data_IF_639739662579
#
_entry.id   IF_639739662579
#
_cell.length_a   1.000
_cell.length_b   1.000
_cell.length_c   1.000
_cell.angle_alpha   90.00
_cell.angle_beta   90.00
_cell.angle_gamma   90.00
#
_symmetry.space_group_name_H-M   'P 1'
#
loop_
_entity.id
_entity.type
_entity.pdbx_description
1 polymer ?
#
# COMPACT_ATOMS: atom_id res chain seq x y z
N UNK A 1 22.24 -2.25 1.46
CA UNK A 1 21.26 -1.29 0.15
C UNK A 1 20.19 -2.35 0.13
N UNK A 2 19.03 -1.92 0.31
CA UNK A 2 17.91 -2.39 0.35
C UNK A 2 17.19 -1.75 -1.13
N UNK A 3 16.61 -2.19 -1.75
CA UNK A 3 15.81 -2.32 -3.12
C UNK A 3 14.17 -2.14 -3.63
N UNK A 4 13.64 -1.78 -3.95
CA UNK A 4 12.39 -1.96 -4.11
C UNK A 4 11.66 -1.58 -5.95
N UNK A 5 10.95 -2.08 -6.66
CA UNK A 5 10.55 -1.55 -7.52
C UNK A 5 9.10 -2.29 -7.49
N UNK A 6 8.25 -1.05 -7.56
CA UNK A 6 6.57 -1.69 -7.57
C UNK A 6 6.28 -0.56 -9.02
N UNK A 7 5.16 -1.05 -9.65
CA UNK A 7 4.21 -0.04 -10.90
C UNK A 7 2.95 -0.54 -10.80
N UNK A 8 2.14 0.44 -11.33
CA UNK A 8 0.59 -0.35 -11.47
C UNK A 8 -0.15 0.72 -11.90
N UNK A 9 -0.88 0.46 -12.06
CA UNK A 9 -2.15 1.43 -12.97
C UNK A 9 -2.92 2.33 -11.77
N UNK A 10 -3.39 3.28 -12.36
CA UNK A 10 -4.33 4.62 -12.26
C UNK A 10 -5.41 3.82 -10.75
N UNK A 11 -6.07 4.35 -9.59
CA UNK A 11 -6.70 3.95 -8.87
C UNK A 11 -7.62 5.07 -8.49
N UNK A 12 -7.39 6.18 -8.84
CA UNK A 12 -7.61 7.50 -8.50
C UNK A 12 -7.98 8.28 -9.71
N UNK A 13 -8.40 9.61 -9.81
CA UNK A 13 -9.03 10.25 -10.77
C UNK A 13 -8.10 11.46 -10.61
N UNK A 14 -7.92 11.76 -9.29
CA UNK A 14 -7.18 12.99 -8.80
C UNK A 14 -5.52 12.89 -9.33
N UNK A 15 -4.99 13.59 -10.04
CA UNK A 15 -3.54 13.05 -9.98
C UNK A 15 -2.55 13.33 -9.24
N UNK A 16 -2.56 14.42 -8.56
CA UNK A 16 -1.73 14.16 -6.77
C UNK A 16 -1.60 13.48 -6.10
N UNK A 17 -2.76 12.60 -5.76
CA UNK A 17 -3.00 11.74 -4.48
C UNK A 17 -2.82 10.50 -5.71
N UNK A 18 -2.99 10.35 -6.73
CA UNK A 18 -2.52 9.21 -7.44
C UNK A 18 -0.73 8.59 -7.37
N UNK A 19 0.10 9.76 -7.95
CA UNK A 19 0.88 10.35 -7.03
C UNK A 19 1.40 9.75 -5.75
N UNK A 20 0.68 10.31 -4.65
CA UNK A 20 1.12 10.12 -3.93
C UNK A 20 0.86 8.75 -2.93
N UNK A 21 -0.16 8.42 -3.78
CA UNK A 21 -0.30 6.29 -2.89
C UNK A 21 0.75 5.21 -4.30
N UNK A 22 1.08 6.09 -5.46
CA UNK A 22 2.24 5.12 -5.81
C UNK A 22 3.65 5.68 -5.15
N UNK A 23 4.08 6.63 -4.45
CA UNK A 23 5.13 6.94 -3.80
C UNK A 23 4.82 6.24 -2.76
N UNK A 24 4.07 6.22 -2.38
CA UNK A 24 3.28 5.02 -0.78
C UNK A 24 3.38 3.75 -1.15
N UNK A 25 3.33 3.48 -2.26
CA UNK A 25 3.56 1.91 -2.58
C UNK A 25 4.39 1.31 -2.54
N UNK A 26 5.73 1.89 -4.09
CA UNK A 26 6.64 1.83 -4.07
C UNK A 26 7.45 1.67 -2.63
N UNK A 27 7.48 2.56 -1.40
CA UNK A 27 8.09 2.69 -0.59
C UNK A 27 7.56 1.90 0.77
N UNK A 28 6.58 1.39 0.37
CA UNK A 28 6.27 0.62 1.45
C UNK A 28 6.86 -0.87 1.63
N UNK A 29 7.52 -1.68 0.91
CA UNK A 29 8.33 -2.73 1.08
C UNK A 29 9.24 -2.31 1.56
N UNK A 30 10.23 -1.31 1.34
CA UNK A 30 11.45 -0.68 1.97
C UNK A 30 11.39 -0.42 3.67
N UNK A 31 9.97 -0.32 4.03
CA UNK A 31 9.62 -0.10 4.92
C UNK A 31 9.42 -1.29 5.94
N UNK A 32 9.01 -2.53 5.14
CA UNK A 32 8.89 -3.52 5.29
C UNK A 32 9.81 -4.73 5.29
N UNK A 33 10.89 -3.96 5.33
CA UNK A 33 12.06 -4.58 5.27
C UNK A 33 13.03 -3.97 6.53
N UNK A 34 12.50 -3.23 7.61
CA UNK A 34 12.75 -2.78 8.60
C UNK A 34 13.48 -1.11 8.88
N UNK A 35 13.77 -0.88 7.41
CA UNK A 35 14.31 -0.01 6.93
C UNK A 35 13.42 1.69 7.45
N UNK A 36 14.21 2.82 7.87
CA UNK A 36 13.12 3.83 8.72
C UNK A 36 13.61 5.34 7.28
N UNK A 37 15.02 5.02 6.67
CA UNK A 37 15.19 6.16 5.81
C UNK A 37 15.24 5.63 4.72
N UNK A 38 14.80 6.22 3.71
CA UNK A 38 15.00 6.27 2.02
C UNK A 38 15.87 7.29 1.89
N UNK A 39 16.20 7.17 0.91
CA UNK A 39 17.35 7.88 0.86
C UNK A 39 17.34 8.35 -1.12
N UNK A 40 16.11 8.05 -1.55
CA UNK A 40 15.54 8.58 -2.97
C UNK A 40 14.62 7.47 -3.45
N UNK A 41 13.88 8.16 -4.52
CA UNK A 41 12.88 7.75 -5.28
C UNK A 41 13.18 7.54 -6.68
N UNK A 42 13.66 6.84 -7.68
CA UNK A 42 13.45 7.07 -9.37
C UNK A 42 11.90 6.64 -10.26
N UNK A 43 11.47 7.98 -10.15
CA UNK A 43 10.25 7.77 -10.62
C UNK A 43 9.90 6.83 -12.15
N UNK A 44 9.05 5.87 -12.19
CA UNK A 44 8.84 4.97 -13.58
C UNK A 44 7.20 5.88 -13.82
N UNK A 45 7.25 6.69 -15.29
CA UNK A 45 5.64 6.92 -15.79
C UNK A 45 5.57 6.35 -16.91
N UNK A 46 4.27 5.59 -17.44
CA UNK A 46 4.05 5.50 -18.92
C UNK A 46 2.47 5.98 -19.11
N UNK A 47 2.98 6.84 -20.01
CA UNK A 47 1.96 7.84 -20.23
C UNK A 47 1.72 7.64 -21.92
N UNK A 48 0.38 8.15 -22.28
CA UNK A 48 -0.43 7.95 -23.25
C UNK A 48 0.44 9.07 -24.24
N UNK A 49 0.47 9.25 -25.48
CA UNK A 49 0.70 10.67 -26.83
C UNK A 49 -0.51 11.73 -26.25
N UNK A 50 -1.72 11.10 -25.63
CA UNK A 50 -2.64 12.31 -25.76
C UNK A 50 -3.40 12.24 -24.28
N UNK A 51 -2.07 12.02 -23.14
CA UNK A 51 -2.84 12.47 -22.02
C UNK A 51 -2.42 13.81 -21.78
N UNK A 52 -3.14 14.67 -21.17
CA UNK A 52 -2.93 16.42 -21.15
C UNK A 52 -1.69 16.14 -19.76
N UNK A 53 -0.91 17.08 -20.03
CA UNK A 53 -0.11 17.56 -19.34
C UNK A 53 0.31 17.62 -17.96
N UNK A 54 -0.91 18.20 -17.69
CA UNK A 54 -1.59 19.02 -16.06
C UNK A 54 -1.71 17.51 -15.39
N UNK A 55 -1.68 16.36 -16.17
CA UNK A 55 -2.45 14.89 -15.86
C UNK A 55 -0.95 14.23 -15.18
N UNK A 56 0.34 14.57 -15.62
CA UNK A 56 1.40 13.83 -15.52
C UNK A 56 1.95 14.85 -14.48
N UNK A 57 1.95 16.12 -15.03
CA UNK A 57 2.48 17.08 -13.68
C UNK A 57 1.69 16.86 -12.66
N UNK A 58 0.41 16.29 -12.28
CA UNK A 58 0.14 15.97 -10.93
C UNK A 58 0.45 15.20 -10.55
N UNK A 59 0.72 14.12 -10.97
CA UNK A 59 1.20 12.55 -10.40
C UNK A 59 2.80 12.96 -9.88
N UNK A 60 3.70 14.08 -10.81
CA UNK A 60 4.98 13.48 -10.67
C UNK A 60 5.05 14.98 -9.16
N UNK A 61 4.32 16.00 -8.75
CA UNK A 61 3.99 16.74 -7.70
C UNK A 61 3.47 15.88 -6.30
N UNK A 62 2.30 14.57 -6.88
CA UNK A 62 2.44 13.85 -5.89
C UNK A 62 2.99 13.08 -5.19
N UNK A 63 3.86 12.50 -5.77
CA UNK A 63 4.87 11.88 -5.94
C UNK A 63 6.31 12.60 -4.93
N UNK A 64 6.38 13.64 -5.38
CA UNK A 64 7.23 14.69 -5.19
C UNK A 64 6.83 14.98 -3.72
N UNK A 65 5.77 15.55 -3.26
CA UNK A 65 5.09 15.51 -1.91
C UNK A 65 5.14 14.40 -0.78
N UNK A 66 4.44 13.52 -1.24
CA UNK A 66 4.64 12.22 -0.28
C UNK A 66 5.95 11.92 0.04
N UNK A 67 7.31 12.08 -0.72
CA UNK A 67 8.78 12.20 -0.58
C UNK A 67 9.21 13.05 0.55
N UNK A 68 9.12 13.64 -0.36
CA UNK A 68 10.06 15.07 0.44
C UNK A 68 9.15 15.48 2.27
N UNK A 69 7.79 16.11 2.36
CA UNK A 69 6.71 16.56 3.24
C UNK A 69 6.66 15.18 4.19
N UNK A 70 6.45 13.97 3.58
CA UNK A 70 6.01 12.43 4.18
C UNK A 70 7.12 11.71 4.92
N UNK A 71 7.88 11.58 4.33
CA UNK A 71 8.38 10.56 4.85
C UNK A 71 10.29 11.32 4.81
N UNK A 72 10.27 12.51 4.52
CA UNK A 72 12.16 13.26 4.57
C UNK A 72 12.79 12.79 3.75
N UNK A 73 12.74 13.09 2.61
CA UNK A 73 13.26 12.13 1.28
C UNK A 73 12.99 12.85 0.19
N UNK A 74 13.54 11.90 -0.76
CA UNK A 74 13.59 12.89 -2.57
C UNK A 74 13.31 12.06 -3.36
N UNK A 75 13.01 12.75 -4.69
CA UNK A 75 12.87 12.19 -6.15
C UNK A 75 14.25 12.58 -6.49
N UNK A 76 14.82 11.68 -7.20
CA UNK A 76 16.43 11.84 -7.18
C UNK A 76 16.45 11.50 -9.05
N UNK A 77 15.43 11.48 -9.75
CA UNK A 77 15.14 11.11 -10.99
C UNK A 77 14.18 10.43 -11.50
N UNK A 78 14.42 10.22 -12.94
CA UNK A 78 12.99 9.05 -13.40
C UNK A 78 13.32 8.43 -14.58
N UNK A 79 12.07 8.11 -15.29
CA UNK A 79 12.01 7.73 -16.71
C UNK A 79 10.48 7.86 -17.06
N UNK A 80 10.55 8.80 -17.96
CA UNK A 80 9.27 8.16 -18.74
C UNK A 80 8.60 8.04 -19.90
N UNK A 81 8.05 7.28 -20.34
CA UNK A 81 7.62 6.31 -21.94
C UNK A 81 6.03 6.91 -22.00
N UNK A 82 6.28 6.89 -23.55
CA UNK A 82 5.22 6.47 -24.12
C UNK A 82 4.49 5.09 -23.94
N UNK A 83 3.08 5.04 -23.72
CA UNK A 83 2.48 3.71 -23.25
C UNK A 83 1.13 4.15 -23.54
N UNK A 84 0.41 2.67 -24.26
CA UNK A 84 -1.23 3.03 -23.86
C UNK A 84 -1.80 3.05 -23.09
N UNK A 85 -1.39 2.19 -22.38
CA UNK A 85 -1.75 2.07 -21.19
C UNK A 85 -0.99 2.69 -19.52
N UNK A 86 -1.64 3.60 -18.74
CA UNK A 86 -1.10 4.35 -17.72
C UNK A 86 -0.21 3.41 -16.74
N UNK A 87 0.70 4.01 -16.80
CA UNK A 87 1.99 3.02 -15.44
C UNK A 87 2.62 4.04 -14.58
N UNK A 88 2.47 3.74 -12.88
CA UNK A 88 2.49 4.67 -12.32
C UNK A 88 3.62 4.25 -11.07
N UNK A 89 4.79 4.51 -10.77
CA UNK A 89 5.33 3.86 -9.87
C UNK A 89 6.84 3.90 -9.45
N UNK A 90 7.73 3.49 -9.60
CA UNK A 90 9.12 3.78 -9.54
C UNK A 90 9.96 2.51 -8.79
N UNK A 91 11.16 3.07 -8.45
CA UNK A 91 12.42 2.30 -7.35
C UNK A 91 12.33 3.27 -6.06
N UNK A 92 12.36 2.73 -5.17
CA UNK A 92 12.71 3.46 -4.01
C UNK A 92 13.80 2.34 -3.31
N UNK A 93 15.24 3.50 -2.71
CA UNK A 93 16.47 2.80 -2.41
C UNK A 93 16.42 3.03 -0.92
N UNK A 94 17.11 2.43 0.17
CA UNK A 94 17.34 2.97 1.37
C UNK A 94 19.00 1.90 1.69
N UNK A 95 19.41 2.49 2.49
CA UNK A 95 20.51 1.76 3.62
C UNK A 95 20.02 1.23 5.21
N UNK A 96 20.52 0.15 5.39
CA UNK A 96 20.06 -0.41 6.32
C UNK A 96 21.35 -1.15 7.39
N UNK A 97 21.68 -1.49 8.16
CA UNK A 97 22.94 -2.43 8.46
C UNK A 97 21.85 -3.74 8.19
N UNK A 98 22.72 -4.73 8.40
CA UNK A 98 22.41 -6.24 7.96
C UNK A 98 21.75 -6.69 9.17
N UNK A 99 22.35 -6.07 10.47
CA UNK A 99 21.75 -6.88 11.56
C UNK A 99 20.24 -6.07 12.01
N UNK A 100 20.31 -4.77 11.39
CA UNK A 100 18.83 -4.39 11.78
C UNK A 100 17.48 -4.46 10.56
N UNK A 101 18.18 -5.92 9.53
CA UNK A 101 17.06 -6.00 8.60
C UNK A 101 15.67 -7.24 9.18
N UNK A 102 14.70 -7.03 9.31
CA UNK A 102 13.54 -7.81 9.29
C UNK A 102 13.02 -8.46 8.27
N UNK A 103 13.22 -9.95 7.90
CA UNK A 103 12.31 -10.72 7.13
C UNK A 103 10.94 -10.64 7.35
N UNK A 104 10.04 -11.57 5.91
CA UNK A 104 9.53 -11.84 6.20
C UNK A 104 8.92 -13.24 6.76
N UNK A 105 10.05 -13.69 6.90
CA UNK A 105 9.97 -15.22 7.59
C UNK A 105 10.61 -15.23 8.82
N UNK A 106 10.15 -16.22 9.78
CA UNK A 106 11.33 -16.14 11.01
C UNK A 106 9.89 -16.05 12.13
N UNK A 107 8.98 -16.34 11.85
CA UNK A 107 7.94 -16.77 12.93
C UNK A 107 8.03 -17.23 13.98
N UNK A 108 7.66 -17.43 15.15
CA UNK A 108 7.74 -18.41 16.25
C UNK A 108 6.34 -18.47 16.70
N UNK A 109 5.85 -19.54 17.35
CA UNK A 109 5.20 -19.93 18.34
C UNK A 109 4.71 -19.05 19.34
N UNK A 110 3.73 -18.78 19.43
CA UNK A 110 3.09 -18.02 20.60
C UNK A 110 3.26 -15.85 19.78
N UNK A 111 3.72 -15.93 18.68
CA UNK A 111 3.66 -14.64 18.15
C UNK A 111 2.37 -14.09 17.68
N UNK A 112 2.15 -13.00 18.11
CA UNK A 112 0.95 -11.85 17.62
C UNK A 112 0.89 -11.18 16.76
N UNK A 113 -0.11 -11.35 15.75
CA UNK A 113 0.18 -10.67 14.02
C UNK A 113 -0.79 -9.09 15.05
N UNK A 114 0.55 -8.39 14.33
CA UNK A 114 -0.32 -6.92 14.22
C UNK A 114 -0.74 -6.18 12.84
N UNK A 115 -1.68 -5.64 12.70
CA UNK A 115 -2.37 -5.45 11.24
C UNK A 115 -2.12 -3.96 11.38
N UNK A 116 -1.21 -2.78 11.02
CA UNK A 116 -1.33 -1.59 11.19
C UNK A 116 -2.47 -0.69 10.03
N UNK A 117 -3.17 -0.90 9.30
CA UNK A 117 -4.01 -0.30 8.30
C UNK A 117 -5.50 -1.56 8.16
N UNK A 118 -6.30 -1.05 8.16
CA UNK A 118 -7.37 -1.97 7.71
C UNK A 118 -7.52 -2.81 6.37
N UNK A 119 -8.20 -3.67 6.39
CA UNK A 119 -8.15 -4.06 4.55
C UNK A 119 -9.30 -3.27 4.31
N UNK A 120 -9.77 -3.71 3.20
CA UNK A 120 -11.07 -3.86 2.43
C UNK A 120 -10.89 -2.56 0.99
N UNK A 121 -9.51 -2.27 0.25
CA UNK A 121 -9.13 -1.17 0.15
C UNK A 121 -10.04 -1.52 -1.90
N UNK A 122 -9.84 -2.66 -2.33
CA UNK A 122 -9.95 -3.14 -2.88
C UNK A 122 -11.81 -2.86 -3.56
N UNK A 123 -12.25 -3.43 -2.05
CA UNK A 123 -14.14 -2.94 -2.97
C UNK A 123 -14.69 -2.00 -2.63
N UNK A 124 -13.54 -1.01 -1.80
CA UNK A 124 -13.63 0.50 -1.45
C UNK A 124 -13.63 1.34 -2.91
N UNK A 125 -12.88 1.43 -3.11
CA UNK A 125 -11.94 1.55 -4.42
C UNK A 125 -12.93 1.14 -5.79
N UNK A 126 -13.51 -0.45 -5.92
CA UNK A 126 -14.50 -0.52 -6.32
C UNK A 126 -16.01 0.40 -6.47
N UNK A 127 -16.23 0.71 -5.20
CA UNK A 127 -17.25 1.38 -5.19
C UNK A 127 -17.07 2.82 -5.38
N UNK A 128 -15.73 3.42 -5.63
CA UNK A 128 -15.16 4.59 -6.27
C UNK A 128 -15.92 4.70 -7.35
N UNK A 129 -15.25 3.63 -8.33
CA UNK A 129 -15.44 3.45 -9.64
C UNK A 129 -16.99 3.75 -9.83
N UNK A 130 -18.07 2.91 -9.23
CA UNK A 130 -18.93 2.30 -9.71
C UNK A 130 -19.91 3.89 -9.36
N UNK A 131 -19.38 4.36 -8.31
CA UNK A 131 -20.08 5.80 -8.43
C UNK A 131 -19.69 6.12 -8.99
N UNK A 132 -18.90 6.35 -10.04
CA UNK A 132 -19.03 7.48 -11.32
C UNK A 132 -19.52 7.06 -12.54
N UNK A 133 -19.53 5.70 -12.45
CA UNK A 133 -19.69 5.54 -14.17
C UNK A 133 -21.34 4.28 -13.93
N UNK A 134 -21.78 3.97 -12.78
CA UNK A 134 -23.31 3.27 -12.61
C UNK A 134 -23.72 3.41 -10.68
N UNK A 135 -24.03 4.47 -10.69
CA UNK A 135 -24.13 5.21 -9.11
C UNK A 135 -25.56 4.64 -8.66
N UNK A 136 -26.25 4.08 -9.46
CA UNK A 136 -27.32 3.43 -9.28
C UNK A 136 -27.20 1.93 -8.80
N UNK A 137 -26.22 1.45 -8.91
CA UNK A 137 -25.93 -0.24 -8.42
C UNK A 137 -25.56 -0.15 -6.61
N UNK A 138 -25.55 1.11 -6.29
CA UNK A 138 -24.68 1.42 -5.15
C UNK A 138 -25.93 2.66 -4.18
N UNK A 139 -27.51 2.08 -4.81
CA UNK A 139 -28.63 2.76 -4.15
C UNK A 139 -28.85 2.63 -2.71
N UNK A 140 -28.37 1.49 -2.51
CA UNK A 140 -28.74 0.92 -1.02
C UNK A 140 -27.68 1.42 -0.12
N UNK A 141 -26.53 2.07 -0.13
CA UNK A 141 -25.90 2.49 0.54
C UNK A 141 -26.19 4.48 0.36
N UNK A 142 -25.64 5.11 2.02
CA UNK A 142 -25.42 6.13 1.73
C UNK A 142 -24.38 6.55 1.68
N UNK A 143 -24.91 6.93 0.20
CA UNK A 143 -23.59 8.28 -0.67
C UNK A 143 -22.60 8.92 0.37
N UNK A 144 -23.24 9.51 1.63
CA UNK A 144 -22.13 9.97 2.34
C UNK A 144 -20.94 9.10 3.22
N UNK A 145 -21.85 8.27 3.32
CA UNK A 145 -21.02 6.80 4.18
C UNK A 145 -19.99 6.39 3.27
N UNK A 146 -20.54 6.02 1.97
CA UNK A 146 -19.22 5.11 0.98
C UNK A 146 -18.69 6.26 0.47
N UNK A 147 -18.43 7.81 0.34
CA UNK A 147 -17.77 8.71 0.28
C UNK A 147 -16.66 9.00 1.22
N UNK A 148 -17.20 9.07 2.72
CA UNK A 148 -16.38 8.57 3.77
C UNK A 148 -15.40 7.39 3.69
N UNK A 149 -15.99 6.49 3.27
CA UNK A 149 -15.13 5.69 3.39
C UNK A 149 -14.00 5.52 2.45
N UNK A 150 -14.47 5.67 1.27
CA UNK A 150 -13.32 6.66 0.42
C UNK A 150 -12.23 7.10 0.09
N UNK A 151 -13.02 8.10 1.22
CA UNK A 151 -11.70 9.00 1.72
C UNK A 151 -10.39 8.76 2.62
N UNK A 152 -11.31 7.62 3.81
CA UNK A 152 -10.32 7.05 4.41
C UNK A 152 -9.70 6.00 3.47
N UNK A 153 -10.17 5.43 2.81
CA UNK A 153 -9.37 4.49 1.69
C UNK A 153 -7.87 5.34 1.37
N UNK A 154 -8.77 6.33 0.95
CA UNK A 154 -7.14 7.38 -0.20
C UNK A 154 -6.41 7.99 1.18
N UNK A 155 -6.92 7.82 2.27
CA UNK A 155 -6.18 7.97 3.59
C UNK A 155 -4.86 7.33 3.73
N UNK A 156 -5.06 6.11 3.83
CA UNK A 156 -4.85 5.26 4.03
C UNK A 156 -3.63 4.58 2.85
N UNK A 157 -4.32 4.65 1.74
CA UNK A 157 -2.88 4.44 0.70
C UNK A 157 -1.86 5.70 0.54
N UNK A 158 -1.92 6.70 0.94
CA UNK A 158 -1.33 8.05 0.99
C UNK A 158 -0.68 8.49 2.38
N UNK A 159 -0.61 7.03 3.02
CA UNK A 159 -0.16 7.21 4.69
C UNK A 159 0.90 6.56 4.66
N UNK A 160 2.20 6.78 5.02
CA UNK A 160 3.77 6.04 5.00
C UNK A 160 3.76 5.15 5.86
N UNK A 161 4.13 3.81 5.78
CA UNK A 161 4.41 3.32 6.94
C UNK A 161 5.75 3.43 7.61
N UNK A 162 6.56 4.37 7.12
CA UNK A 162 7.97 5.00 8.27
C UNK A 162 7.78 4.93 9.97
N UNK A 163 6.54 5.27 10.20
CA UNK A 163 5.60 5.48 11.75
C UNK A 163 6.15 3.98 12.00
N UNK A 164 5.92 3.51 11.51
CA UNK A 164 5.79 1.70 11.75
C UNK A 164 7.11 1.08 12.58
N UNK A 165 7.98 1.23 11.56
CA UNK A 165 9.41 1.53 11.23
C UNK A 165 10.33 1.92 12.31
N UNK A 166 9.57 3.37 12.48
CA UNK A 166 10.12 4.35 13.65
C UNK A 166 9.93 3.58 15.05
N UNK A 167 8.86 3.27 15.57
CA UNK A 167 8.15 3.18 16.37
C UNK A 167 9.50 1.48 16.81
N UNK A 168 9.32 0.43 15.93
CA UNK A 168 10.09 -0.56 16.00
C UNK A 168 11.48 0.12 16.46
N UNK A 169 12.43 0.80 16.06
CA UNK A 169 13.55 1.49 16.18
C UNK A 169 13.54 2.27 17.29
N UNK A 170 12.40 2.42 18.04
CA UNK A 170 12.58 3.14 19.31
C UNK A 170 12.88 2.86 20.88
N UNK A 171 12.72 0.82 20.11
CA UNK A 171 13.22 0.13 21.28
C UNK A 171 14.80 -0.23 21.07
N UNK A 172 15.22 0.01 22.29
CA UNK A 172 16.32 -0.60 22.21
C UNK A 172 16.88 -1.77 21.64
N UNK A 173 16.56 -2.99 22.15
CA UNK A 173 16.06 -4.53 21.33
C UNK A 173 14.82 -4.49 20.76
N UNK A 174 14.74 -4.94 19.40
CA UNK A 174 13.60 -5.12 18.61
C UNK A 174 13.90 -6.78 18.27
N UNK A 175 14.17 -7.28 18.76
CA UNK A 175 14.55 -8.76 18.55
C UNK A 175 13.39 -9.84 19.07
N UNK A 176 11.73 -8.88 19.49
CA UNK A 176 10.51 -9.66 19.72
C UNK A 176 9.97 -9.38 18.65
N UNK A 177 10.42 -8.59 17.29
CA UNK A 177 9.87 -8.25 16.19
C UNK A 177 10.62 -9.47 15.11
N UNK A 178 9.85 -10.66 15.01
CA UNK A 178 9.88 -11.90 14.71
C UNK A 178 10.01 -11.64 12.83
N UNK A 179 9.04 -11.18 11.98
CA UNK A 179 8.40 -11.12 10.98
C UNK A 179 8.10 -9.76 10.59
N UNK A 180 8.30 -8.86 9.34
CA UNK A 180 7.63 -8.17 9.07
C UNK A 180 7.35 -8.30 7.59
N UNK A 181 6.12 -7.96 7.29
CA UNK A 181 5.75 -7.60 5.76
C UNK A 181 4.57 -6.29 5.23
N UNK A 182 4.33 -5.86 4.30
CA UNK A 182 2.94 -5.22 3.91
C UNK A 182 2.30 -5.79 3.47
N UNK A 183 1.07 -5.53 3.53
CA UNK A 183 -0.10 -6.38 2.96
C UNK A 183 -0.57 -5.68 1.47
N UNK A 184 -0.48 -6.27 0.01
CA UNK A 184 -0.65 -5.27 -0.80
C UNK A 184 -1.56 -6.16 -1.94
N UNK A 185 -0.99 -6.67 -3.05
CA UNK A 185 -2.01 -6.94 -4.45
C UNK A 185 -2.57 -8.46 -3.87
N UNK A 186 -1.69 -9.35 -2.95
CA UNK A 186 -1.91 -10.68 -2.84
C UNK A 186 -3.15 -10.71 -1.62
N UNK A 187 -3.08 -9.66 -0.72
CA UNK A 187 -4.62 -9.77 0.24
C UNK A 187 -3.46 -10.49 1.80
N UNK A 188 -4.63 -9.85 2.41
CA UNK A 188 -3.83 -10.20 3.82
C UNK A 188 -3.47 -11.88 3.88
N UNK A 189 -4.55 -12.85 3.60
CA UNK A 189 -3.96 -14.26 3.46
C UNK A 189 -2.86 -14.48 2.85
N UNK A 190 -2.48 -13.89 1.83
CA UNK A 190 -1.23 -14.45 0.64
C UNK A 190 -0.23 -13.81 1.38
N UNK A 191 -0.12 -12.95 2.06
CA UNK A 191 0.74 -12.29 2.84
C UNK A 191 1.16 -12.97 4.25
N UNK A 192 0.08 -13.32 4.39
CA UNK A 192 0.28 -14.18 6.01
C UNK A 192 0.61 -15.93 5.65
N UNK A 193 0.47 -16.53 4.65
CA UNK A 193 0.97 -17.25 3.91
C UNK A 193 2.66 -17.21 3.79
N UNK A 194 3.02 -16.40 3.36
CA UNK A 194 4.40 -15.82 2.78
C UNK A 194 4.98 -15.97 4.13
N UNK A 195 4.49 -15.24 5.26
CA UNK A 195 5.26 -15.32 6.40
C UNK A 195 5.33 -16.07 7.58
N UNK A 196 4.30 -17.66 6.74
CA UNK A 196 4.25 -19.01 7.52
C UNK A 196 5.04 -20.07 6.33
N UNK A 197 5.37 -19.49 5.52
CA UNK A 197 6.30 -20.32 4.56
C UNK A 197 7.49 -20.56 5.14
N UNK A 198 8.10 -21.97 4.87
CA UNK A 198 9.03 -22.64 5.19
C UNK A 198 8.82 -22.97 7.07
N UNK A 199 7.27 -22.43 8.09
CA UNK A 199 7.09 -23.37 9.40
C UNK A 199 6.06 -24.21 9.13
N UNK A 200 5.95 -24.90 10.10
CA UNK A 200 5.52 -25.56 10.34
C UNK A 200 4.15 -25.36 11.52
N UNK A 201 4.00 -23.76 11.34
CA UNK A 201 2.73 -22.87 11.89
C UNK A 201 1.85 -22.97 11.45
N UNK A 202 0.70 -22.48 12.02
CA UNK A 202 -0.57 -21.85 11.84
C UNK A 202 -1.16 -20.28 12.32
N UNK A 203 -1.48 -19.75 11.79
CA UNK A 203 -2.00 -18.14 11.91
C UNK A 203 -3.57 -18.27 12.57
N UNK A 204 -3.83 -18.07 13.44
CA UNK A 204 -4.98 -18.03 14.10
C UNK A 204 -5.62 -16.27 14.26
N UNK A 205 -6.30 -15.76 13.36
CA UNK A 205 -7.18 -14.23 13.07
C UNK A 205 -8.04 -14.15 13.98
N UNK A 206 -8.49 -13.82 15.32
CA UNK A 206 -9.47 -13.63 15.88
C UNK A 206 -10.43 -12.70 15.48
N UNK A 207 -9.75 -11.49 14.85
CA UNK A 207 -10.31 -10.15 14.29
C UNK A 207 -9.87 -9.49 13.34
N UNK A 208 -10.33 -8.96 12.31
CA UNK A 208 -9.18 -7.80 11.11
C UNK A 208 -10.19 -6.87 11.21
N UNK A 209 -9.89 -5.65 11.28
CA UNK A 209 -10.03 -4.38 10.85
C UNK A 209 -10.24 -4.16 9.19
N UNK A 210 -11.45 -3.66 9.12
CA UNK A 210 -11.85 -2.99 7.35
C UNK A 210 -11.97 -1.90 7.90
N UNK A 211 -12.61 -1.29 6.31
CA UNK A 211 -13.11 0.31 6.11
C UNK A 211 -14.74 -0.18 5.73
N UNK A 212 -15.33 0.72 6.44
CA UNK A 212 -16.79 0.26 6.15
C UNK A 212 -16.93 0.12 5.02
N UNK A 213 -18.16 -0.71 5.33
CA UNK A 213 -19.16 -1.31 3.85
C UNK A 213 -18.00 -2.41 2.66
N UNK A 214 -16.82 -2.37 3.41
CA UNK A 214 -15.85 -3.44 2.31
C UNK A 214 -16.15 -4.95 2.18
N UNK A 215 -16.75 -5.05 3.62
CA UNK A 215 -17.11 -6.69 3.25
C UNK A 215 -18.36 -7.01 2.49
N UNK A 216 -19.07 -5.58 2.68
CA UNK A 216 -20.98 -5.64 2.03
C UNK A 216 -20.60 -6.03 0.70
N UNK A 217 -19.30 -4.88 0.19
CA UNK A 217 -19.25 -4.34 -1.28
C UNK A 217 -18.57 -5.98 -1.61
N UNK A 218 -17.64 -5.88 -0.89
CA UNK A 218 -16.81 -7.41 -1.60
C UNK A 218 -17.79 -8.82 -2.00
N UNK A 219 -18.71 -8.82 -1.15
CA UNK A 219 -19.68 -10.12 -1.13
C UNK A 219 -20.69 -9.37 -2.23
N UNK A 220 -20.93 -8.37 -2.70
CA UNK A 220 -21.69 -7.95 -3.82
C UNK A 220 -21.23 -7.86 -5.16
N UNK A 221 -20.25 -7.51 -5.50
CA UNK A 221 -18.79 -6.96 -6.44
C UNK A 221 -18.43 -8.51 -6.96
N UNK A 222 -18.67 -9.44 -6.19
CA UNK A 222 -17.52 -10.49 -6.37
C UNK A 222 -16.50 -10.58 -6.11
N UNK A 223 -16.06 -10.03 -5.04
CA UNK A 223 -14.31 -9.96 -4.43
C UNK A 223 -14.08 -10.72 -3.50
N UNK A 224 -13.02 -11.74 -3.04
CA UNK A 224 -13.10 -12.98 -2.22
C UNK A 224 -12.95 -12.05 -0.90
N UNK A 225 -13.94 -11.82 0.41
CA UNK A 225 -14.01 -11.83 1.44
C UNK A 225 -13.63 -12.93 2.28
N UNK A 226 -13.02 -13.92 1.71
CA UNK A 226 -12.46 -15.31 2.55
C UNK A 226 -12.00 -15.23 3.80
N UNK A 227 -11.90 -15.23 5.00
CA UNK A 227 -11.44 -15.58 5.64
C UNK A 227 -11.08 -16.96 5.95
N UNK A 228 -9.61 -17.50 5.21
CA UNK A 228 -9.77 -18.91 5.20
C UNK A 228 -8.79 -19.04 6.25
N UNK A 229 -8.67 -20.19 7.51
CA UNK A 229 -7.67 -20.36 8.27
C UNK A 229 -6.39 -20.54 7.61
N UNK A 230 -4.96 -20.27 8.15
CA UNK A 230 -3.92 -20.75 7.47
C UNK A 230 -2.91 -21.47 8.89
#
# INVERSE_FOLDING_TARGET
MVKNIDVFTPIVDEPEVMGQIAASNVTSDIFAMNVPDISGMLVFLGINTNTPMEVAEGILKGIKYFMEEKINSQVVGGHTIYSEWPMIGGEASGFAHKDSIILKQGVKEGDKLILTKPIGLQATMAAYRILKDMPEMLEQYSRSELHKSIDFAIELMTTPNQNVVKTIHSYQDFSFVHAITDVTGFGLSGHIKEMLQNSTLSAIIETIPSIRFSKELSDELGYAFTIQFF
#
